data_IF_598357595313
#
_entry.id   IF_598357595313
#
_cell.length_a   1.000
_cell.length_b   1.000
_cell.length_c   1.000
_cell.angle_alpha   90.00
_cell.angle_beta   90.00
_cell.angle_gamma   90.00
#
_symmetry.space_group_name_H-M   'P 1'
#
loop_
_entity.id
_entity.type
_entity.pdbx_description
1 polymer ?
#
# COMPACT_ATOMS: atom_id res chain seq x y z
N UNK A 1 -9.53 -0.34 -20.17
CA UNK A 1 -10.43 -0.26 -20.89
C UNK A 1 -10.20 0.38 -22.80
N UNK A 2 -10.33 -0.29 -23.89
CA UNK A 2 -10.06 0.23 -24.92
C UNK A 2 -11.42 1.59 -25.30
N UNK A 3 -10.40 2.38 -26.08
CA UNK A 3 -10.63 3.85 -26.38
C UNK A 3 -10.98 5.35 -24.98
N UNK A 4 -9.94 4.91 -23.94
CA UNK A 4 -9.86 6.12 -23.42
C UNK A 4 -10.87 5.77 -21.76
N UNK A 5 -11.48 4.84 -21.85
CA UNK A 5 -12.29 4.40 -20.90
C UNK A 5 -12.52 3.96 -19.39
N UNK A 6 -12.88 4.53 -18.37
CA UNK A 6 -12.72 4.47 -17.52
C UNK A 6 -13.39 2.52 -16.78
N UNK A 7 -12.84 2.20 -15.65
CA UNK A 7 -13.76 1.23 -15.11
C UNK A 7 -13.24 0.95 -13.55
N UNK A 8 -13.80 0.03 -13.16
CA UNK A 8 -13.84 -0.14 -11.52
C UNK A 8 -13.11 -1.60 -11.77
N UNK A 9 -11.73 -1.67 -11.11
CA UNK A 9 -10.74 -2.74 -11.19
C UNK A 9 -10.57 -3.05 -9.91
N UNK A 10 -10.24 -4.36 -9.34
CA UNK A 10 -9.59 -4.55 -8.10
C UNK A 10 -8.31 -5.53 -8.17
N UNK A 11 -7.95 -5.71 -7.03
CA UNK A 11 -6.83 -6.89 -6.87
C UNK A 11 -5.75 -6.02 -6.67
N UNK A 12 -4.85 -6.73 -6.16
CA UNK A 12 -3.09 -6.79 -6.03
C UNK A 12 -2.82 -5.95 -7.38
N UNK A 13 -3.18 -6.47 -8.52
CA UNK A 13 -2.72 -5.74 -9.71
C UNK A 13 -2.55 -4.04 -10.04
N UNK A 14 -4.12 -3.92 -9.06
CA UNK A 14 -4.25 -2.77 -9.35
C UNK A 14 -3.27 -1.63 -8.05
N UNK A 15 -3.06 -2.30 -6.78
CA UNK A 15 -2.62 -1.81 -5.99
C UNK A 15 -1.27 -1.53 -6.44
N UNK A 16 -0.41 -2.04 -7.48
CA UNK A 16 0.80 -1.62 -7.86
C UNK A 16 1.18 -0.36 -9.14
N UNK A 17 -0.18 -0.05 -9.95
CA UNK A 17 0.06 1.41 -10.61
C UNK A 17 -0.18 2.56 -9.03
N UNK A 18 -0.47 2.01 -8.21
CA UNK A 18 -1.11 3.31 -6.97
C UNK A 18 0.78 3.51 -6.34
N UNK A 19 1.17 2.44 -5.87
CA UNK A 19 2.56 2.28 -5.45
C UNK A 19 3.29 3.00 -5.92
N UNK A 20 3.61 2.68 -7.56
CA UNK A 20 4.17 3.22 -8.57
C UNK A 20 4.03 5.00 -8.65
N UNK A 21 2.89 4.99 -8.44
CA UNK A 21 2.21 6.99 -8.42
C UNK A 21 2.66 7.70 -7.34
N UNK A 22 2.93 6.89 -5.92
CA UNK A 22 3.69 7.44 -4.60
C UNK A 22 5.20 7.36 -4.80
N UNK A 23 5.60 6.31 -5.57
CA UNK A 23 6.95 6.39 -5.55
C UNK A 23 7.82 7.31 -6.48
N UNK A 24 6.77 7.51 -7.92
CA UNK A 24 7.15 8.59 -8.56
C UNK A 24 6.92 10.19 -7.79
N UNK A 25 5.67 10.23 -7.22
CA UNK A 25 5.65 11.54 -6.36
C UNK A 25 7.03 11.82 -4.98
N UNK A 26 7.60 10.91 -4.58
CA UNK A 26 8.46 10.81 -3.72
C UNK A 26 9.79 10.98 -4.90
N UNK A 27 10.42 10.41 -5.85
CA UNK A 27 11.30 10.23 -6.71
C UNK A 27 11.43 11.76 -7.32
N UNK A 28 10.00 12.81 -7.29
CA UNK A 28 9.77 14.29 -7.57
C UNK A 28 10.31 14.93 -6.72
N UNK A 29 10.02 14.79 -5.97
CA UNK A 29 10.88 15.42 -4.18
C UNK A 29 12.14 15.33 -4.00
N UNK A 30 12.49 14.40 -4.15
CA UNK A 30 14.05 13.52 -4.00
C UNK A 30 14.76 12.55 -4.84
N UNK A 31 14.93 14.21 -5.95
CA UNK A 31 15.56 13.61 -7.53
C UNK A 31 16.72 12.88 -7.49
N UNK A 32 17.75 13.19 -6.39
CA UNK A 32 18.70 12.68 -5.98
C UNK A 32 18.94 10.98 -5.25
N UNK A 33 18.03 10.78 -4.32
CA UNK A 33 17.09 9.29 -4.05
C UNK A 33 17.50 8.49 -5.28
N UNK A 34 18.35 7.50 -4.20
CA UNK A 34 18.38 6.04 -5.13
C UNK A 34 17.06 5.40 -5.00
N UNK A 35 16.91 4.11 -5.65
CA UNK A 35 15.64 3.15 -5.54
C UNK A 35 15.87 2.48 -4.62
N UNK A 36 16.73 2.11 -3.46
CA UNK A 36 16.63 1.79 -2.17
C UNK A 36 16.06 2.58 -1.60
N UNK A 37 16.29 4.12 -1.39
CA UNK A 37 15.92 5.09 -0.77
C UNK A 37 14.63 5.58 -0.83
N UNK A 38 14.06 5.70 -2.24
CA UNK A 38 13.02 5.75 -2.43
C UNK A 38 12.12 4.57 -1.67
N UNK A 39 12.37 3.55 -2.04
CA UNK A 39 11.64 2.25 -1.19
C UNK A 39 11.94 2.46 0.32
N UNK A 40 12.96 3.19 1.15
CA UNK A 40 12.51 3.05 2.56
C UNK A 40 11.72 4.60 2.67
N UNK A 41 11.70 5.27 2.24
CA UNK A 41 10.98 6.74 2.13
C UNK A 41 9.23 5.68 2.48
N UNK A 42 8.80 4.79 0.78
CA UNK A 42 7.59 4.73 1.31
C UNK A 42 7.23 3.97 2.63
N UNK A 43 8.25 2.95 2.61
CA UNK A 43 7.80 2.43 4.29
C UNK A 43 7.84 3.20 5.60
N UNK A 44 8.49 4.34 5.27
CA UNK A 44 8.94 4.93 6.72
C UNK A 44 7.67 6.16 6.61
N UNK A 45 6.91 6.84 5.25
CA UNK A 45 5.81 7.32 5.09
C UNK A 45 4.66 6.11 5.17
N UNK A 46 4.77 4.66 5.63
CA UNK A 46 3.40 4.44 4.78
C UNK A 46 2.46 4.54 6.50
N UNK A 47 1.24 4.54 6.44
CA UNK A 47 0.03 4.42 6.96
C UNK A 47 -0.12 2.99 7.75
N UNK A 48 0.24 2.30 8.93
CA UNK A 48 -0.06 1.22 9.10
C UNK A 48 -1.79 0.89 9.70
N UNK A 49 -2.68 0.68 9.80
CA UNK A 49 -4.08 0.49 10.32
C UNK A 49 -3.63 -1.13 11.70
N UNK A 50 -2.61 -1.41 11.58
CA UNK A 50 -2.51 -2.79 12.41
C UNK A 50 -3.01 -3.78 11.85
N UNK A 51 -3.38 -5.08 12.60
CA UNK A 51 -4.65 -6.14 12.83
C UNK A 51 -5.52 -5.51 13.45
N UNK A 52 -6.99 -5.95 12.34
CA UNK A 52 -8.09 -5.39 13.05
C UNK A 52 -8.70 -6.68 13.64
N UNK A 53 -9.20 -6.29 14.61
CA UNK A 53 -9.80 -7.50 15.61
C UNK A 53 -11.19 -8.06 14.93
N UNK A 54 -11.77 -8.56 13.56
CA UNK A 54 -12.56 -8.53 12.54
C UNK A 54 -11.94 -9.89 12.29
N UNK A 55 -12.17 -10.88 12.09
CA UNK A 55 -11.40 -12.41 10.86
C UNK A 55 -11.64 -11.72 9.59
N UNK A 56 -10.62 -12.08 8.83
CA UNK A 56 -10.24 -12.06 7.75
C UNK A 56 -11.03 -13.32 6.77
N UNK A 57 -12.49 -12.84 6.60
CA UNK A 57 -13.54 -14.09 6.18
C UNK A 57 -14.00 -13.25 4.42
N UNK A 58 -13.66 -13.01 3.40
CA UNK A 58 -13.95 -12.18 2.57
C UNK A 58 -15.53 -13.05 1.77
N UNK A 59 -15.56 -13.85 2.21
CA UNK A 59 -16.42 -14.52 1.09
C UNK A 59 -17.31 -15.17 1.96
N UNK A 60 -17.44 -15.00 3.41
CA UNK A 60 -18.75 -15.21 4.32
C UNK A 60 -18.70 -16.38 4.62
N UNK A 61 -17.77 -17.74 4.26
CA UNK A 61 -18.34 -19.14 4.56
C UNK A 61 -18.39 -19.06 6.00
N UNK A 62 -17.86 -17.98 7.09
CA UNK A 62 -17.44 -18.79 8.52
C UNK A 62 -16.05 -18.80 8.88
N UNK A 63 -15.07 -19.56 7.96
CA UNK A 63 -14.18 -19.82 8.17
C UNK A 63 -13.14 -18.64 8.29
N UNK A 64 -11.94 -18.56 8.91
CA UNK A 64 -10.68 -17.19 8.58
C UNK A 64 -9.75 -17.88 7.79
N UNK A 65 -9.90 -17.08 6.44
CA UNK A 65 -8.93 -17.34 5.64
C UNK A 65 -7.83 -16.66 5.81
N UNK A 66 -7.69 -16.22 6.55
CA UNK A 66 -5.87 -15.63 6.86
C UNK A 66 -6.04 -15.02 8.28
N UNK A 67 -5.25 -14.91 8.98
CA UNK A 67 -4.71 -13.93 10.06
C UNK A 67 -3.75 -13.39 10.04
N UNK A 68 -4.38 -12.05 10.68
CA UNK A 68 -3.24 -11.54 11.02
C UNK A 68 -2.53 -11.51 12.11
N UNK A 69 -1.13 -11.37 11.82
CA UNK A 69 0.39 -11.37 12.59
C UNK A 69 1.29 -10.37 11.98
N UNK A 70 1.93 -9.99 13.65
CA UNK A 70 2.87 -9.02 13.41
C UNK A 70 2.71 -7.82 14.51
N UNK A 71 3.01 -6.56 14.44
CA UNK A 71 3.21 -5.50 14.85
C UNK A 71 2.15 -4.01 14.67
N UNK A 72 1.98 -3.45 15.46
CA UNK A 72 1.20 -1.62 14.64
C UNK A 72 2.16 -1.31 13.52
N UNK A 73 3.13 -1.84 13.40
CA UNK A 73 4.02 -0.72 12.39
C UNK A 73 4.78 -2.05 11.08
N UNK A 74 4.23 -3.38 11.49
CA UNK A 74 4.83 -4.26 10.15
C UNK A 74 3.77 -5.51 10.94
N UNK A 75 3.50 -5.84 9.35
CA UNK A 75 2.39 -7.38 9.74
C UNK A 75 2.33 -7.71 8.66
N UNK A 76 2.08 -9.17 8.27
CA UNK A 76 1.21 -9.82 7.00
C UNK A 76 0.52 -9.02 6.19
N UNK A 77 -0.46 -8.65 6.73
CA UNK A 77 -1.33 -7.87 5.56
C UNK A 77 -1.05 -7.33 4.89
N UNK A 78 -0.57 -6.05 5.56
CA UNK A 78 0.05 -4.17 5.06
C UNK A 78 1.11 -4.04 4.94
N UNK A 79 2.24 -5.08 5.04
CA UNK A 79 3.59 -4.59 5.47
C UNK A 79 3.83 -3.86 6.23
N UNK A 80 4.72 -2.84 6.15
CA UNK A 80 4.56 -1.26 6.74
C UNK A 80 3.79 -0.60 6.72
N UNK A 81 2.51 -0.65 5.87
CA UNK A 81 1.38 0.07 5.61
C UNK A 81 0.93 0.55 4.23
N UNK A 82 -0.31 1.54 4.23
CA UNK A 82 -0.66 2.03 2.65
C UNK A 82 0.16 2.91 2.82
N UNK A 83 0.34 3.15 1.40
CA UNK A 83 1.41 4.28 0.77
C UNK A 83 0.48 5.74 1.08
N UNK A 84 1.43 6.57 0.96
CA UNK A 84 1.00 7.91 1.27
C UNK A 84 1.19 9.29 0.61
N UNK A 85 0.28 9.86 -0.03
CA UNK A 85 0.73 10.11 -1.41
C UNK A 85 0.83 12.00 -0.67
N UNK A 86 -0.11 11.92 0.18
CA UNK A 86 0.35 13.41 0.80
C UNK A 86 1.49 13.53 1.53
N UNK A 87 1.91 12.74 2.37
CA UNK A 87 3.64 12.83 2.84
C UNK A 87 4.63 12.75 2.33
N UNK A 88 4.64 11.73 0.25
CA UNK A 88 5.21 11.72 -0.41
C UNK A 88 5.76 13.38 -1.15
N UNK A 89 4.72 14.47 -0.73
CA UNK A 89 5.01 15.91 -1.26
C UNK A 89 5.49 16.75 -0.14
N UNK A 90 5.06 16.27 1.41
CA UNK A 90 5.27 17.52 1.86
C UNK A 90 6.15 17.05 3.48
N UNK A 91 6.61 15.77 3.31
CA UNK A 91 7.57 15.50 3.97
C UNK A 91 9.19 15.60 3.61
#
# INVERSE_FOLDING_TARGET
MPGGDWAYLQGTSMASPHVAGVAALLKSTHPKSSPQEIQWLLKAQADNPGCSATPYDPDGDGKIDAVCAGTKHVNNFYGYGIVDALDAVQK
#
